data_IF_221005688653
#
_entry.id   IF_221005688653
#
_cell.length_a   1.000
_cell.length_b   1.000
_cell.length_c   1.000
_cell.angle_alpha   90.00
_cell.angle_beta   90.00
_cell.angle_gamma   90.00
#
_symmetry.space_group_name_H-M   'P 1'
#
loop_
_entity.id
_entity.type
_entity.pdbx_description
1 polymer ?
#
# COMPACT_ATOMS: atom_id res chain seq x y z
N UNK A 1 20.98 35.66 -10.62
CA UNK A 1 20.11 34.85 -10.68
C UNK A 1 19.85 34.52 -9.25
N UNK A 2 18.63 35.18 -8.45
CA UNK A 2 17.89 34.65 -7.17
C UNK A 2 17.79 33.26 -7.26
N UNK A 3 18.57 32.65 -6.26
CA UNK A 3 18.48 30.93 -6.12
C UNK A 3 17.52 31.18 -5.38
N UNK A 4 16.46 30.55 -5.96
CA UNK A 4 14.56 30.37 -4.97
C UNK A 4 15.12 29.61 -4.09
N UNK A 5 15.41 29.36 -2.60
CA UNK A 5 15.49 28.44 -1.98
C UNK A 5 14.58 27.65 -2.27
N UNK A 6 13.29 27.53 -2.42
CA UNK A 6 12.38 26.54 -2.89
C UNK A 6 12.61 25.47 -4.21
N UNK A 7 13.14 26.36 -4.94
CA UNK A 7 13.59 25.20 -6.40
C UNK A 7 14.29 24.11 -5.82
N UNK A 8 13.59 22.91 -5.56
CA UNK A 8 14.59 21.99 -5.43
C UNK A 8 13.47 20.46 -5.56
N UNK A 9 13.96 19.62 -6.31
CA UNK A 9 13.68 18.18 -6.21
C UNK A 9 12.06 17.91 -5.02
N UNK A 10 12.37 18.29 -3.77
CA UNK A 10 11.04 17.70 -3.40
C UNK A 10 10.29 19.05 -3.13
N UNK A 11 10.23 20.20 -3.23
CA UNK A 11 9.32 21.22 -3.44
C UNK A 11 8.56 21.11 -4.85
N UNK A 12 8.80 20.81 -5.76
CA UNK A 12 8.71 20.22 -7.36
C UNK A 12 7.56 19.23 -7.29
N UNK A 13 8.24 17.97 -6.70
CA UNK A 13 7.21 16.58 -6.01
C UNK A 13 5.90 17.43 -4.91
N UNK A 14 6.08 18.06 -4.20
CA UNK A 14 5.44 18.57 -3.58
C UNK A 14 3.88 19.51 -4.09
N UNK A 15 4.70 20.48 -5.32
CA UNK A 15 3.90 21.34 -5.70
C UNK A 15 3.17 20.55 -7.30
N UNK A 16 3.29 19.57 -7.52
CA UNK A 16 3.02 18.50 -7.99
C UNK A 16 1.87 17.60 -7.73
N UNK A 17 1.73 17.15 -6.07
CA UNK A 17 0.91 16.15 -5.83
C UNK A 17 -0.58 16.59 -6.28
N UNK A 18 -1.28 18.01 -6.18
CA UNK A 18 -2.62 18.02 -6.67
C UNK A 18 -3.05 17.78 -8.04
N UNK A 19 -2.01 18.19 -8.91
CA UNK A 19 -2.09 17.42 -10.01
C UNK A 19 -2.17 15.64 -10.40
N UNK A 20 -1.23 15.06 -9.44
CA UNK A 20 -1.36 13.88 -9.37
C UNK A 20 -2.49 13.15 -8.65
N UNK A 21 -3.13 13.91 -7.77
CA UNK A 21 -3.86 13.27 -7.22
C UNK A 21 -5.20 12.26 -7.87
N UNK A 22 -5.23 12.59 -8.84
CA UNK A 22 -6.69 12.09 -9.68
C UNK A 22 -5.77 11.01 -10.53
N UNK A 23 -4.78 11.44 -11.47
CA UNK A 23 -4.57 10.70 -11.82
C UNK A 23 -3.92 9.32 -11.40
N UNK A 24 -3.36 9.15 -9.81
CA UNK A 24 -2.56 8.57 -9.16
C UNK A 24 -4.22 7.58 -8.14
N UNK A 25 -4.90 8.35 -8.31
CA UNK A 25 -5.94 7.26 -7.69
C UNK A 25 -6.56 6.61 -8.88
N UNK A 26 -6.89 6.79 -9.94
CA UNK A 26 -7.26 6.48 -11.04
C UNK A 26 -6.57 5.16 -11.59
N UNK A 27 -5.19 5.13 -11.23
CA UNK A 27 -4.32 3.97 -11.73
C UNK A 27 -4.52 3.20 -10.44
N UNK A 28 -4.34 3.46 -9.47
CA UNK A 28 -4.30 2.47 -7.93
C UNK A 28 -5.74 1.93 -8.14
N UNK A 29 -6.65 2.46 -8.31
CA UNK A 29 -8.36 1.48 -8.50
C UNK A 29 -8.04 0.59 -9.84
N UNK A 30 -7.79 1.17 -10.12
CA UNK A 30 -7.51 0.23 -11.73
C UNK A 30 -6.82 -1.10 -11.40
N UNK A 31 -5.52 -0.81 -10.24
CA UNK A 31 -4.76 -1.87 -10.30
C UNK A 31 -5.10 -2.99 -9.05
N UNK A 32 -6.06 -2.12 -8.59
CA UNK A 32 -6.53 -2.96 -6.85
C UNK A 32 -7.74 -3.89 -7.64
N UNK A 33 -8.30 -3.32 -8.68
CA UNK A 33 -9.56 -3.96 -9.19
C UNK A 33 -8.64 -5.34 -9.96
N UNK A 34 -7.29 -5.46 -10.31
CA UNK A 34 -7.23 -6.79 -10.76
C UNK A 34 -5.71 -7.40 -9.84
N UNK A 35 -5.93 -7.18 -8.58
CA UNK A 35 -4.45 -7.05 -7.82
C UNK A 35 -4.83 -8.83 -6.61
N UNK A 36 -5.92 -8.35 -6.59
CA UNK A 36 -6.62 -9.62 -6.00
C UNK A 36 -7.50 -9.93 -5.84
N UNK A 37 -8.56 -11.39 -5.83
CA UNK A 37 -9.67 -11.86 -5.95
C UNK A 37 -10.44 -11.62 -5.00
N UNK A 38 -11.59 -11.11 -4.85
CA UNK A 38 -12.59 -10.45 -3.86
C UNK A 38 -12.63 -11.47 -3.00
N UNK A 39 -13.24 -12.78 -3.11
CA UNK A 39 -13.24 -14.08 -2.33
C UNK A 39 -12.01 -14.44 -1.63
N UNK A 40 -10.89 -14.29 -1.91
CA UNK A 40 -9.89 -14.18 -0.71
C UNK A 40 -9.93 -13.13 0.00
N UNK A 41 -10.39 -11.59 -0.58
CA UNK A 41 -10.34 -10.76 0.44
C UNK A 41 -11.23 -10.74 1.75
N UNK A 42 -12.07 -11.39 1.40
CA UNK A 42 -13.22 -11.48 2.42
C UNK A 42 -13.10 -12.40 3.43
N UNK A 43 -12.10 -13.65 2.95
CA UNK A 43 -11.50 -14.02 4.46
C UNK A 43 -10.61 -13.51 5.09
N UNK A 44 -10.05 -12.22 4.82
CA UNK A 44 -8.68 -11.93 5.81
C UNK A 44 -9.50 -11.20 7.16
N UNK A 45 -8.45 -11.70 8.08
CA UNK A 45 -9.11 -10.56 9.75
C UNK A 45 -8.13 -10.55 9.87
N UNK A 46 -6.74 -10.49 9.36
CA UNK A 46 -5.60 -10.00 9.82
C UNK A 46 -4.34 -9.36 8.79
N UNK A 47 -3.96 -8.56 8.65
CA UNK A 47 -2.84 -7.31 8.01
C UNK A 47 -1.87 -7.63 8.52
N UNK A 48 -0.77 -7.54 8.02
CA UNK A 48 0.62 -6.99 8.50
C UNK A 48 1.26 -6.23 6.81
N UNK A 49 1.28 -4.92 7.23
CA UNK A 49 1.71 -4.51 5.99
C UNK A 49 3.27 -4.10 6.33
N UNK A 50 4.25 -4.00 5.70
CA UNK A 50 5.96 -4.09 6.08
C UNK A 50 6.32 -3.60 4.62
N UNK A 51 7.50 -2.71 5.12
CA UNK A 51 8.09 -1.50 4.13
C UNK A 51 9.44 -1.20 4.62
N UNK A 52 10.49 -0.73 3.41
CA UNK A 52 11.47 0.26 4.04
C UNK A 52 11.69 1.55 3.68
N UNK A 53 11.84 2.19 4.89
CA UNK A 53 11.88 3.72 4.77
C UNK A 53 10.57 4.41 4.47
N UNK A 54 10.54 4.97 3.38
CA UNK A 54 8.85 5.80 3.02
C UNK A 54 7.56 4.82 3.14
N UNK A 55 8.12 3.69 3.01
CA UNK A 55 7.05 2.43 2.71
C UNK A 55 7.11 1.72 4.03
N UNK A 56 8.20 1.93 4.66
CA UNK A 56 7.47 1.62 5.96
C UNK A 56 6.79 2.82 7.07
N UNK A 57 6.73 3.99 6.45
CA UNK A 57 6.25 4.94 6.89
C UNK A 57 4.60 5.08 6.47
N UNK A 58 4.67 5.17 5.45
CA UNK A 58 3.38 4.64 4.47
C UNK A 58 2.72 3.05 5.25
N UNK A 59 3.06 2.52 5.78
CA UNK A 59 2.21 1.39 6.14
C UNK A 59 1.85 1.65 7.55
N UNK A 60 2.68 2.34 8.19
CA UNK A 60 2.59 2.70 9.92
C UNK A 60 1.27 3.60 9.49
N UNK A 61 0.71 4.66 8.90
CA UNK A 61 -0.34 5.87 8.35
C UNK A 61 -1.01 5.08 7.97
N UNK A 62 -1.79 3.93 7.25
CA UNK A 62 -2.25 3.02 6.85
C UNK A 62 -3.04 2.49 7.78
N UNK A 63 -2.32 2.08 8.96
CA UNK A 63 -3.18 1.13 9.83
C UNK A 63 -4.65 1.75 10.28
N UNK A 64 -5.01 3.30 10.79
CA UNK A 64 -5.97 3.75 11.10
C UNK A 64 -6.89 3.68 10.40
N UNK A 65 -6.84 3.43 8.91
CA UNK A 65 -7.23 3.45 7.55
C UNK A 65 -7.96 2.16 7.65
N UNK A 66 -7.31 1.34 8.10
CA UNK A 66 -7.50 -0.21 7.94
C UNK A 66 -8.71 -0.57 9.45
N UNK A 67 -8.32 -0.33 10.15
CA UNK A 67 -8.72 0.05 11.72
C UNK A 67 -10.49 0.51 11.50
N UNK A 68 -10.38 1.89 10.52
CA UNK A 68 -11.63 2.26 10.70
C UNK A 68 -12.36 1.41 9.67
N UNK A 69 -11.87 1.60 8.63
CA UNK A 69 -12.59 1.00 7.47
C UNK A 69 -12.95 -0.94 7.80
N UNK A 70 -12.40 -1.89 7.69
CA UNK A 70 -12.07 -3.11 7.77
C UNK A 70 -12.08 -3.86 8.94
N UNK A 71 -11.87 -3.22 10.54
CA UNK A 71 -11.58 -3.48 11.63
C UNK A 71 -13.52 -3.89 12.55
N UNK A 72 -12.96 -4.99 12.37
CA UNK A 72 -14.17 -5.66 13.69
C UNK A 72 -13.91 -6.35 14.31
N UNK A 73 -14.45 -7.54 15.68
CA UNK A 73 -14.48 -8.22 16.57
C UNK A 73 -13.33 -9.26 15.79
N UNK A 74 -12.08 -9.20 16.54
CA UNK A 74 -11.30 -10.65 16.18
C UNK A 74 -9.94 -9.90 15.22
N UNK A 75 -10.58 -9.01 14.30
CA UNK A 75 -9.17 -8.66 13.36
C UNK A 75 -7.81 -7.62 13.94
N UNK A 76 -7.34 -8.00 13.21
CA UNK A 76 -5.60 -7.49 13.62
C UNK A 76 -5.07 -6.80 12.44
N UNK A 77 -4.87 -5.56 13.13
CA UNK A 77 -4.15 -5.03 11.76
C UNK A 77 -2.57 -4.35 12.48
N UNK A 78 -1.44 -4.71 11.42
CA UNK A 78 -0.20 -4.74 12.21
C UNK A 78 0.72 -4.18 11.42
N UNK A 79 1.62 -3.11 11.34
CA UNK A 79 3.19 -3.07 10.70
C UNK A 79 4.37 -3.23 11.32
N UNK A 80 5.33 -3.03 10.48
CA UNK A 80 6.42 -4.05 10.84
C UNK A 80 7.68 -3.34 9.53
N UNK A 81 8.79 -2.54 10.36
CA UNK A 81 9.99 -2.74 8.76
C UNK A 81 10.43 -4.07 8.50
N UNK A 82 10.86 -4.23 7.59
CA UNK A 82 11.13 -5.49 6.60
C UNK A 82 12.06 -5.98 6.99
N UNK A 83 12.70 -5.55 7.69
CA UNK A 83 14.18 -6.47 8.27
C UNK A 83 13.54 -6.70 10.12
N UNK A 84 12.59 -5.83 10.53
CA UNK A 84 12.30 -7.19 11.85
C UNK A 84 10.59 -7.91 11.51
N UNK A 85 9.77 -7.59 10.08
CA UNK A 85 9.17 -8.70 9.94
C UNK A 85 9.81 -10.06 9.58
N UNK A 86 10.73 -9.49 8.80
CA UNK A 86 11.74 -11.26 8.46
C UNK A 86 12.47 -11.51 9.63
N UNK A 87 13.00 -10.95 11.02
CA UNK A 87 13.57 -11.44 11.55
C UNK A 87 12.64 -12.17 13.21
N UNK A 88 11.36 -11.37 13.49
CA UNK A 88 10.44 -11.53 14.71
C UNK A 88 9.08 -12.31 14.41
N UNK A 89 8.98 -12.00 13.26
CA UNK A 89 7.19 -12.40 13.05
C UNK A 89 7.15 -13.92 12.78
N UNK A 90 6.52 -14.29 13.42
CA UNK A 90 5.72 -15.23 13.65
C UNK A 90 4.71 -16.44 12.80
N UNK A 91 4.97 -16.18 11.55
CA UNK A 91 4.21 -16.39 10.36
C UNK A 91 2.95 -17.59 10.55
N UNK A 92 3.38 -18.66 11.38
CA UNK A 92 2.83 -19.66 11.75
C UNK A 92 1.38 -19.50 12.56
N UNK A 93 1.34 -18.16 13.16
CA UNK A 93 0.64 -17.61 14.46
C UNK A 93 -0.44 -16.96 13.55
N UNK A 94 -0.21 -16.43 12.24
CA UNK A 94 -0.84 -15.44 11.28
C UNK A 94 -2.32 -15.56 11.28
N UNK A 95 -2.67 -16.89 10.78
CA UNK A 95 -3.60 -17.40 10.56
C UNK A 95 -3.73 -17.92 9.10
N UNK A 96 -2.82 -18.05 8.93
CA UNK A 96 -2.48 -18.70 7.32
C UNK A 96 -3.41 -18.10 5.82
N UNK A 97 -4.24 -17.98 5.40
CA UNK A 97 -5.43 -18.12 4.30
C UNK A 97 -5.86 -16.52 4.79
N UNK A 98 -6.27 -16.48 5.95
CA UNK A 98 -7.11 -15.84 7.04
C UNK A 98 -6.46 -14.05 7.06
N UNK A 99 -4.78 -14.36 6.63
CA UNK A 99 -3.75 -13.17 7.18
C UNK A 99 -3.19 -12.89 5.65
N UNK A 100 -3.43 -11.32 5.78
CA UNK A 100 -2.84 -10.77 4.30
C UNK A 100 -1.35 -9.91 4.72
N UNK A 101 -0.34 -10.41 4.31
CA UNK A 101 1.15 -9.80 4.44
C UNK A 101 1.07 -8.92 3.28
N UNK A 102 1.20 -7.51 3.36
CA UNK A 102 1.52 -6.54 2.36
C UNK A 102 2.96 -5.89 2.25
N UNK A 103 3.90 -6.60 1.44
CA UNK A 103 4.76 -5.84 1.05
C UNK A 103 4.79 -4.81 0.34
N UNK A 104 5.17 -2.88 1.00
CA UNK A 104 5.25 -1.84 0.35
C UNK A 104 6.54 -1.99 -0.06
N UNK A 105 6.70 -1.28 -1.53
CA UNK A 105 8.17 -1.03 -2.25
C UNK A 105 7.71 -0.41 -3.56
N UNK A 106 7.62 0.49 -3.98
CA UNK A 106 7.34 1.21 -4.65
C UNK A 106 8.55 0.74 -6.10
N UNK A 107 9.75 0.31 -6.06
CA UNK A 107 10.57 -0.65 -6.77
C UNK A 107 10.69 -1.83 -6.63
N UNK A 108 10.19 -2.26 -5.70
CA UNK A 108 10.05 -3.92 -5.40
C UNK A 108 11.71 -4.47 -5.58
N UNK A 109 12.25 -4.09 -5.23
CA UNK A 109 14.06 -4.07 -4.89
C UNK A 109 13.97 -5.29 -3.93
N UNK A 110 13.94 -4.40 -2.91
CA UNK A 110 14.58 -4.48 -1.21
C UNK A 110 14.44 -5.94 -1.21
N UNK A 111 15.81 -6.61 -0.80
CA UNK A 111 15.35 -8.36 -0.35
C UNK A 111 14.68 -8.60 0.65
N UNK A 112 14.60 -7.85 1.74
CA UNK A 112 14.04 -7.84 2.89
C UNK A 112 12.21 -7.87 2.82
N UNK A 113 12.01 -7.02 1.30
CA UNK A 113 10.31 -7.55 1.29
C UNK A 113 10.19 -8.80 0.65
N UNK A 114 11.17 -9.38 -0.47
CA UNK A 114 11.05 -10.59 -0.81
C UNK A 114 10.58 -11.42 0.20
N UNK A 115 11.59 -11.58 0.98
CA UNK A 115 11.97 -12.80 2.37
C UNK A 115 10.55 -12.42 3.21
N UNK A 116 10.11 -11.59 3.45
CA UNK A 116 8.99 -11.71 3.92
C UNK A 116 7.97 -12.32 3.33
N UNK A 117 7.34 -12.07 2.01
CA UNK A 117 6.75 -12.16 0.94
C UNK A 117 6.85 -13.79 0.58
N UNK A 118 8.29 -14.06 0.79
CA UNK A 118 8.27 -15.86 0.59
C UNK A 118 8.22 -16.29 1.99
N UNK A 119 8.36 -16.17 2.81
CA UNK A 119 8.17 -16.49 4.52
C UNK A 119 6.59 -16.39 4.61
N UNK A 120 6.02 -15.57 4.03
CA UNK A 120 4.42 -15.56 4.34
C UNK A 120 3.59 -16.32 4.01
N UNK A 121 4.22 -16.61 1.96
CA UNK A 121 3.60 -17.90 1.27
C UNK A 121 4.09 -19.41 1.84
N UNK A 122 5.17 -19.65 2.38
CA UNK A 122 5.80 -20.47 2.88
C UNK A 122 4.82 -21.23 4.10
N UNK A 123 4.10 -20.17 5.10
CA UNK A 123 3.17 -20.61 6.00
C UNK A 123 1.62 -20.40 5.53
N UNK A 124 1.28 -20.14 4.22
CA UNK A 124 0.26 -20.12 4.00
C UNK A 124 -0.88 -18.65 3.84
N UNK A 125 0.12 -17.81 4.42
CA UNK A 125 -0.58 -16.23 4.19
C UNK A 125 -0.99 -16.04 3.10
N UNK A 126 -1.75 -14.96 2.92
CA UNK A 126 -1.89 -14.68 1.56
C UNK A 126 -1.04 -13.20 1.05
N UNK A 127 -0.09 -13.22 0.50
CA UNK A 127 1.25 -12.38 0.27
C UNK A 127 0.84 -11.04 -0.95
N UNK A 128 0.94 -10.12 -0.59
CA UNK A 128 0.81 -9.36 -1.53
C UNK A 128 1.91 -8.21 -2.09
N UNK A 129 2.36 -8.14 -2.64
CA UNK A 129 3.20 -6.96 -3.74
C UNK A 129 2.92 -5.43 -3.65
N UNK A 130 2.54 -4.44 -3.06
CA UNK A 130 2.14 -3.08 -3.64
C UNK A 130 3.26 -2.37 -4.22
N UNK A 131 3.85 -2.43 -5.37
CA UNK A 131 4.71 -1.71 -6.14
C UNK A 131 4.35 -1.11 -7.27
N UNK A 132 4.86 -0.51 -7.73
CA UNK A 132 5.69 0.23 -9.49
C UNK A 132 5.93 -0.50 -10.24
N UNK A 133 6.52 -1.41 -10.11
CA UNK A 133 7.29 -2.64 -10.98
C UNK A 133 6.74 -3.62 -10.84
N UNK A 134 6.04 -4.30 -12.05
CA UNK A 134 5.17 -5.47 -12.04
C UNK A 134 6.76 -6.86 -12.27
N UNK A 135 7.73 -6.68 -12.64
CA UNK A 135 9.13 -7.06 -13.18
C UNK A 135 10.11 -7.31 -12.12
N UNK A 136 9.37 -6.55 -10.75
CA UNK A 136 10.04 -6.81 -9.68
C UNK A 136 10.18 -7.85 -8.69
N UNK A 137 11.66 -8.11 -8.02
CA UNK A 137 11.69 -9.36 -7.23
C UNK A 137 10.59 -9.50 -6.24
N UNK A 138 10.19 -8.87 -5.43
CA UNK A 138 8.74 -8.76 -5.09
C UNK A 138 7.25 -9.09 -5.32
N UNK A 139 7.33 -8.28 -6.45
CA UNK A 139 6.01 -8.59 -7.37
C UNK A 139 6.13 -10.41 -7.89
N UNK A 140 7.24 -10.61 -8.28
CA UNK A 140 7.57 -12.35 -8.96
C UNK A 140 7.74 -13.12 -7.58
N UNK A 141 7.77 -12.96 -6.20
CA UNK A 141 7.94 -13.59 -4.98
C UNK A 141 5.99 -13.53 -4.53
N UNK A 142 5.49 -12.53 -4.46
CA UNK A 142 4.23 -12.83 -4.15
C UNK A 142 3.54 -13.39 -4.90
N UNK A 143 2.54 -13.85 -4.08
CA UNK A 143 1.26 -14.43 -4.28
C UNK A 143 -0.02 -13.48 -5.35
N UNK A 144 0.32 -12.01 -5.36
CA UNK A 144 -0.65 -11.44 -5.95
C UNK A 144 0.31 -10.18 -5.52
N UNK A 145 0.18 -9.14 -6.93
CA UNK A 145 0.31 -8.02 -7.15
C UNK A 145 -0.74 -6.44 -7.27
N UNK A 146 0.04 -5.62 -6.42
CA UNK A 146 -1.11 -4.50 -6.28
C UNK A 146 0.03 -3.56 -7.34
N UNK A 147 -0.47 -3.01 -7.99
CA UNK A 147 0.32 -1.83 -8.77
C UNK A 147 -0.57 -0.74 -8.73
N UNK A 148 0.65 0.33 -8.24
CA UNK A 148 -0.21 1.58 -7.84
C UNK A 148 -0.35 2.57 -9.32
N UNK A 149 0.36 2.39 -10.47
CA UNK A 149 0.69 3.00 -11.78
C UNK A 149 1.27 4.36 -10.93
N UNK A 150 2.17 4.87 -10.68
CA UNK A 150 2.44 6.06 -10.52
C UNK A 150 3.02 6.64 -11.51
N UNK A 151 2.71 7.75 -12.13
CA UNK A 151 3.45 8.49 -13.50
C UNK A 151 4.47 9.25 -13.06
N UNK A 152 5.38 9.35 -13.95
CA UNK A 152 6.67 9.57 -13.91
C UNK A 152 6.94 10.97 -13.80
N UNK A 153 7.72 10.88 -13.10
CA UNK A 153 8.64 12.73 -12.95
C UNK A 153 9.96 13.08 -13.23
N UNK A 154 10.41 14.18 -13.85
CA UNK A 154 11.61 14.33 -14.26
C UNK A 154 12.61 14.43 -12.96
N UNK A 155 11.99 14.61 -11.63
CA UNK A 155 12.87 14.36 -10.31
C UNK A 155 12.50 13.70 -9.52
N UNK A 156 12.54 12.32 -9.74
CA UNK A 156 11.98 10.95 -9.03
C UNK A 156 12.39 10.87 -7.32
N UNK A 157 14.08 11.57 -7.00
CA UNK A 157 14.03 11.82 -5.65
C UNK A 157 13.84 12.82 -5.04
N UNK A 158 13.78 13.11 -3.58
CA UNK A 158 13.27 11.90 -2.85
C UNK A 158 12.31 10.88 -2.92
N UNK A 159 11.38 10.80 -4.12
CA UNK A 159 10.31 9.88 -4.05
C UNK A 159 9.13 9.98 -3.17
N UNK A 160 8.87 11.80 -2.96
CA UNK A 160 7.36 11.63 -2.07
C UNK A 160 5.99 11.27 -3.10
N UNK A 161 6.51 11.54 -4.29
CA UNK A 161 4.95 10.37 -5.39
C UNK A 161 5.51 9.28 -5.26
N UNK A 162 6.54 8.52 -5.21
CA UNK A 162 5.92 7.43 -4.60
C UNK A 162 5.07 6.63 -3.11
N UNK A 163 5.91 7.51 -2.29
CA UNK A 163 5.20 8.34 -0.72
C UNK A 163 3.66 8.04 -0.81
N UNK A 164 2.91 9.08 -1.99
CA UNK A 164 1.85 9.74 -1.77
C UNK A 164 0.91 8.13 -2.61
N UNK A 165 1.72 7.84 -3.42
CA UNK A 165 1.21 6.55 -4.37
C UNK A 165 0.63 5.10 -2.98
N UNK A 166 1.80 4.90 -2.70
CA UNK A 166 1.95 3.77 -1.53
C UNK A 166 0.92 3.75 -0.33
N UNK A 167 0.51 5.01 -0.14
CA UNK A 167 -0.24 5.27 1.02
C UNK A 167 -1.76 5.41 0.01
N UNK A 168 -2.22 5.93 -0.72
CA UNK A 168 -3.40 5.89 -1.66
C UNK A 168 -3.78 4.90 -2.00
N UNK A 169 -2.85 3.80 -2.08
CA UNK A 169 -2.78 1.87 -2.42
C UNK A 169 -3.56 1.24 -1.57
N UNK A 170 -2.63 1.99 -0.06
CA UNK A 170 -3.22 1.52 1.04
C UNK A 170 -4.54 1.51 1.66
N UNK A 171 -4.72 2.94 1.64
CA UNK A 171 -6.27 3.72 1.46
C UNK A 171 -7.28 3.01 1.16
N UNK A 172 -7.10 2.74 -0.14
CA UNK A 172 -8.03 2.21 -1.31
C UNK A 172 -7.99 1.01 -0.73
N UNK A 173 -6.96 -0.21 -0.89
CA UNK A 173 -7.53 -1.49 -0.18
C UNK A 173 -7.76 -1.37 1.52
N UNK A 174 -7.78 -0.61 1.88
CA UNK A 174 -8.21 -0.84 3.58
C UNK A 174 -10.11 -0.50 3.35
N UNK A 175 -10.07 0.76 2.19
CA UNK A 175 -11.95 0.70 2.11
C UNK A 175 -12.61 -0.93 1.09
N UNK A 176 -11.56 -0.85 0.31
CA UNK A 176 -12.43 -2.04 -0.52
C UNK A 176 -12.20 -3.36 0.39
N UNK A 177 -11.54 -3.75 1.56
CA UNK A 177 -11.36 -4.69 2.26
C UNK A 177 -12.35 -4.48 3.54
N UNK A 178 -13.10 -3.71 3.61
CA UNK A 178 -13.94 -3.05 4.49
C UNK A 178 -15.53 -3.22 4.30
N UNK A 179 -15.53 -3.10 3.02
CA UNK A 179 -16.75 -3.52 2.02
C UNK A 179 -17.35 -4.53 1.42
N UNK A 180 -15.59 -5.51 1.31
CA UNK A 180 -16.01 -6.88 0.86
C UNK A 180 -16.21 -8.02 2.02
N UNK A 181 -15.76 -7.07 3.54
CA UNK A 181 -15.69 -8.00 5.16
C UNK A 181 -17.11 -7.64 5.56
N UNK A 182 -17.67 -6.40 4.91
CA UNK A 182 -19.47 -6.03 5.43
C UNK A 182 -19.17 -4.77 6.78
N UNK A 183 -17.54 -4.72 6.83
CA UNK A 183 -17.32 -3.42 8.28
C UNK A 183 -17.48 -2.15 7.72
N UNK A 184 -17.42 -2.17 6.63
CA UNK A 184 -18.00 -0.96 6.30
C UNK A 184 -19.49 -0.73 5.00
N UNK A 185 -19.72 0.42 4.92
CA UNK A 185 -21.01 0.92 3.73
C UNK A 185 -20.82 0.57 3.07
N UNK A 186 -21.46 0.09 1.57
CA UNK A 186 -21.21 -0.08 0.31
C UNK A 186 -20.87 1.59 -0.52
N UNK A 187 -19.95 1.54 -0.82
CA UNK A 187 -19.10 3.25 -1.29
C UNK A 187 -17.99 3.60 -0.47
N UNK A 188 -17.44 2.85 0.35
CA UNK A 188 -16.50 3.57 1.78
C UNK A 188 -15.21 3.64 0.51
N UNK A 189 -14.91 2.46 -0.83
CA UNK A 189 -14.14 2.52 -1.48
C UNK A 189 -14.11 3.84 -2.87
N UNK A 190 -15.59 4.42 -3.17
CA UNK A 190 -15.57 5.34 -4.00
C UNK A 190 -15.71 7.09 -2.96
N UNK A 191 -16.29 6.66 -1.83
CA UNK A 191 -15.74 8.40 -1.00
C UNK A 191 -14.82 8.14 -0.45
N UNK A 192 -13.78 7.26 -0.36
CA UNK A 192 -12.14 7.03 -0.02
C UNK A 192 -11.55 7.56 -1.42
N UNK A 193 -11.55 7.05 -2.44
CA UNK A 193 -11.28 7.82 -3.83
C UNK A 193 -11.28 9.07 -3.65
N UNK A 194 -12.34 9.86 -3.65
CA UNK A 194 -13.45 11.37 -4.09
C UNK A 194 -12.34 12.06 -3.16
N UNK A 195 -12.11 11.48 -1.51
CA UNK A 195 -11.99 12.52 -0.26
C UNK A 195 -10.64 12.56 -0.85
N UNK A 196 -9.34 11.12 -1.36
CA UNK A 196 -8.14 11.25 -1.51
C UNK A 196 -7.61 12.26 -2.41
N UNK A 197 -8.90 12.19 -3.42
CA UNK A 197 -8.35 13.57 -4.57
C UNK A 197 -8.42 14.83 -4.42
N UNK A 198 -9.80 14.99 -3.66
CA UNK A 198 -10.54 16.84 -3.29
C UNK A 198 -9.74 16.93 -2.09
N UNK A 199 -9.17 16.27 -1.40
CA UNK A 199 -8.51 16.78 -0.01
C UNK A 199 -6.99 17.19 -0.63
N UNK A 200 -6.33 16.61 -1.51
CA UNK A 200 -5.23 16.41 -2.14
C UNK A 200 -4.67 17.78 -2.80
N UNK A 201 -6.04 17.95 -4.22
CA UNK A 201 -6.06 18.74 -4.97
C UNK A 201 -6.68 20.30 -3.81
N UNK A 202 -6.65 20.36 -2.70
CA UNK A 202 -6.89 21.39 -1.83
C UNK A 202 -5.85 21.89 -1.10
N UNK A 203 -4.59 21.94 -1.78
CA UNK A 203 -3.44 22.16 -1.06
C UNK A 203 -2.58 22.68 -1.85
#
# INVERSE_FOLDING_TARGET
MENNMFDNPLSSQCLSLPELAKPQVEGALLGLSQAIPEDVLKKIRRVLITGCGDSYVAAQAAIPAFRKFAGRFGSQFSYARAIDAARFTDFSSLGGENALVIGVSCSGGPARISEVLERANRYGCVSLALTNNPESPAAKTAAYTYLVHTPEFPNANPGLRNYFASLTGLYLLAAKLGELTGCSKPGALEGMAAARVENTAAW
#
